data_IF_285845743759
#
_entry.id   IF_285845743759
#
_cell.length_a   1.000
_cell.length_b   1.000
_cell.length_c   1.000
_cell.angle_alpha   90.00
_cell.angle_beta   90.00
_cell.angle_gamma   90.00
#
_symmetry.space_group_name_H-M   'P 1'
#
loop_
_entity.id
_entity.type
_entity.pdbx_description
1 polymer ?
#
# COMPACT_ATOMS: atom_id res chain seq x y z
N UNK A 1 5.23 -12.46 7.32
CA UNK A 1 4.31 -11.90 8.54
C UNK A 1 3.85 -12.44 9.14
N UNK A 2 3.27 -11.18 10.09
CA UNK A 2 2.82 -11.26 11.84
C UNK A 2 1.52 -12.34 11.40
N UNK A 3 1.35 -13.42 12.29
CA UNK A 3 0.14 -13.91 12.34
C UNK A 3 -0.96 -13.41 12.79
N UNK A 4 -1.06 -12.49 14.09
CA UNK A 4 -1.68 -11.98 15.06
C UNK A 4 -2.16 -10.78 14.00
N UNK A 5 -1.96 -10.27 12.92
CA UNK A 5 -2.35 -8.95 12.33
C UNK A 5 -2.50 -9.56 11.12
N UNK A 6 -3.27 -10.90 10.44
CA UNK A 6 -3.71 -10.86 8.82
C UNK A 6 -5.28 -10.85 9.53
N UNK A 7 -6.11 -10.06 8.41
CA UNK A 7 -7.62 -10.06 8.50
C UNK A 7 -7.83 -11.08 7.33
N UNK A 8 -7.23 -12.16 6.89
CA UNK A 8 -7.63 -13.12 5.93
C UNK A 8 -6.60 -13.87 5.52
N UNK A 9 -6.32 -15.01 5.12
CA UNK A 9 -4.99 -15.52 5.03
C UNK A 9 -4.44 -15.47 3.54
N UNK A 10 -5.24 -14.86 2.76
CA UNK A 10 -4.51 -15.31 1.52
C UNK A 10 -4.59 -13.60 0.72
N UNK A 11 -5.87 -13.09 0.18
CA UNK A 11 -5.66 -11.52 -0.40
C UNK A 11 -5.10 -10.15 0.76
N UNK A 12 -5.05 -10.28 2.36
CA UNK A 12 -4.38 -9.41 2.40
C UNK A 12 -3.01 -9.73 2.83
N UNK A 13 -2.58 -10.57 2.37
CA UNK A 13 -0.95 -11.32 2.20
C UNK A 13 -0.30 -11.07 0.90
N UNK A 14 -1.33 -11.10 -0.07
CA UNK A 14 -0.74 -10.82 -1.73
C UNK A 14 -0.45 -9.55 -2.25
N UNK A 15 -1.74 -8.89 -0.65
CA UNK A 15 -1.59 -6.93 -1.49
C UNK A 15 -0.62 -6.35 -0.61
N UNK A 16 -0.30 -6.98 1.10
CA UNK A 16 0.94 -6.42 1.72
C UNK A 16 2.12 -6.65 1.23
N UNK A 17 1.84 -7.91 0.66
CA UNK A 17 2.97 -8.75 -0.74
C UNK A 17 3.68 -7.37 -1.63
N UNK A 18 2.64 -7.10 -2.58
CA UNK A 18 2.88 -5.89 -3.22
C UNK A 18 3.11 -4.55 -2.75
N UNK A 19 2.40 -3.94 -2.08
CA UNK A 19 3.09 -3.09 -1.41
C UNK A 19 4.62 -2.50 -1.01
N UNK A 20 4.87 -3.85 -0.35
CA UNK A 20 6.15 -3.89 -0.03
C UNK A 20 7.38 -3.92 -1.06
N UNK A 21 6.75 -4.37 -2.25
CA UNK A 21 7.84 -4.61 -3.15
C UNK A 21 7.71 -3.25 -4.37
N UNK A 22 6.68 -2.61 -4.45
CA UNK A 22 7.18 -0.97 -4.90
C UNK A 22 7.18 -0.24 -4.19
N UNK A 23 6.80 -0.20 -2.52
CA UNK A 23 7.59 0.59 -1.72
C UNK A 23 9.12 0.32 -1.80
N UNK A 24 9.59 -1.08 -1.72
CA UNK A 24 11.16 -0.72 -2.23
C UNK A 24 11.75 0.03 -3.29
N UNK A 25 10.87 -0.74 -4.30
CA UNK A 25 11.43 -0.29 -5.93
C UNK A 25 11.50 1.48 -5.82
N UNK A 26 10.85 2.38 -5.34
CA UNK A 26 10.47 3.86 -4.84
C UNK A 26 11.53 3.92 -4.23
N UNK A 27 11.75 3.34 -3.02
CA UNK A 27 12.74 3.53 -2.02
C UNK A 27 14.47 3.17 -2.90
N UNK A 28 14.51 2.44 -3.90
CA UNK A 28 15.73 2.42 -4.79
C UNK A 28 15.96 3.72 -5.47
N UNK A 29 14.55 3.82 -6.28
CA UNK A 29 14.75 5.38 -7.24
C UNK A 29 15.21 6.28 -6.22
N UNK A 30 14.54 6.74 -5.31
CA UNK A 30 14.29 7.83 -4.39
C UNK A 30 16.28 7.59 -3.83
N UNK A 31 16.63 6.93 -3.53
CA UNK A 31 18.56 6.85 -3.51
C UNK A 31 19.10 6.84 -4.72
N UNK A 32 18.73 6.36 -5.82
CA UNK A 32 19.57 6.81 -7.06
C UNK A 32 19.06 8.11 -7.63
N UNK A 33 18.20 9.22 -6.89
CA UNK A 33 17.62 10.52 -7.25
C UNK A 33 16.98 10.71 -8.71
N UNK A 34 16.38 9.56 -9.16
CA UNK A 34 15.84 9.26 -10.02
C UNK A 34 14.22 9.93 -10.53
N UNK A 35 14.04 11.34 -10.49
CA UNK A 35 12.77 11.65 -10.69
C UNK A 35 11.81 11.45 -11.49
N UNK A 36 12.15 10.60 -12.66
CA UNK A 36 10.76 10.06 -13.34
C UNK A 36 10.46 8.80 -12.92
N UNK A 37 11.43 8.01 -12.53
CA UNK A 37 11.69 6.74 -11.69
C UNK A 37 10.46 6.47 -10.40
N UNK A 38 10.55 7.79 -9.67
CA UNK A 38 9.93 8.36 -8.67
C UNK A 38 8.33 8.52 -8.90
N UNK A 39 8.33 9.33 -9.89
CA UNK A 39 6.87 9.62 -10.41
C UNK A 39 5.96 8.18 -10.84
N UNK A 40 6.71 7.78 -11.56
CA UNK A 40 5.98 6.60 -12.14
C UNK A 40 5.61 5.17 -11.06
N UNK A 41 6.69 5.05 -10.18
CA UNK A 41 6.46 4.29 -8.95
C UNK A 41 5.47 4.59 -8.10
N UNK A 42 5.89 6.20 -8.03
CA UNK A 42 4.77 6.63 -7.08
C UNK A 42 2.70 6.44 -7.51
N UNK A 43 2.90 6.74 -8.94
CA UNK A 43 1.64 6.29 -8.99
C UNK A 43 1.21 4.36 -8.91
N UNK A 44 2.04 3.62 -9.18
CA UNK A 44 1.88 2.08 -8.91
C UNK A 44 1.46 1.92 -7.45
N UNK A 45 2.46 2.52 -6.23
CA UNK A 45 2.01 2.55 -5.31
C UNK A 45 0.70 2.95 -4.80
N UNK A 46 0.88 4.04 -4.88
CA UNK A 46 -0.50 5.16 -4.67
C UNK A 46 -1.49 3.47 -4.97
N UNK A 47 -1.30 2.60 -5.95
CA UNK A 47 -2.59 2.03 -6.25
C UNK A 47 -2.60 0.61 -5.63
N UNK A 48 -1.51 0.36 -5.47
CA UNK A 48 -1.14 -0.69 -4.52
C UNK A 48 -1.61 -0.06 -3.37
N UNK A 49 -1.27 0.91 -2.53
CA UNK A 49 -2.02 1.83 -1.34
C UNK A 49 -3.90 1.23 -1.21
N UNK A 50 -4.77 1.50 -2.47
CA UNK A 50 -5.50 1.52 -2.33
C UNK A 50 -6.22 0.21 -2.92
N UNK A 51 -5.54 -0.32 -3.34
CA UNK A 51 -6.07 -1.86 -3.70
C UNK A 51 -6.60 -2.96 -2.08
N UNK A 52 -5.53 -2.63 -1.24
CA UNK A 52 -5.41 -3.20 0.08
C UNK A 52 -6.65 -2.10 1.02
N UNK A 53 -6.40 -0.90 0.98
CA UNK A 53 -7.84 -0.35 1.85
C UNK A 53 -8.45 -0.69 1.47
N UNK A 54 -9.19 -0.32 -0.21
CA UNK A 54 -10.43 -0.44 -0.42
C UNK A 54 -11.32 -1.77 -0.34
N UNK A 55 -10.78 -2.76 0.31
CA UNK A 55 -10.85 -3.91 0.96
C UNK A 55 -11.08 -3.95 2.18
N UNK A 56 -10.17 -3.59 3.00
CA UNK A 56 -9.82 -3.95 4.83
C UNK A 56 -9.42 -2.54 5.58
N UNK A 57 -9.39 -1.46 4.50
CA UNK A 57 -9.84 0.05 5.35
C UNK A 57 -11.61 -0.04 5.72
N UNK A 58 -12.08 -0.87 6.88
CA UNK A 58 -13.34 -0.41 7.37
C UNK A 58 -13.01 0.78 8.36
N UNK A 59 -13.86 2.03 8.11
CA UNK A 59 -13.65 3.24 8.97
C UNK A 59 -14.49 2.74 10.44
N UNK A 60 -13.39 2.67 11.33
CA UNK A 60 -14.21 2.29 12.44
C UNK A 60 -14.59 3.50 13.23
N UNK A 61 -14.72 4.50 12.46
CA UNK A 61 -15.33 5.92 12.65
C UNK A 61 -16.56 6.34 12.31
N UNK A 62 -17.40 5.81 12.82
CA UNK A 62 -19.18 6.83 12.11
C UNK A 62 -18.85 8.31 12.20
N UNK A 63 -18.21 8.70 12.54
CA UNK A 63 -17.55 10.32 12.99
C UNK A 63 -17.05 11.31 11.96
N UNK A 64 -16.38 10.81 11.21
CA UNK A 64 -15.21 11.13 10.25
C UNK A 64 -15.46 11.77 9.20
N UNK A 65 -16.88 11.09 8.53
CA UNK A 65 -17.69 11.05 7.04
C UNK A 65 -18.22 12.12 7.07
N UNK A 66 -19.22 12.90 8.21
CA UNK A 66 -20.02 14.43 8.12
C UNK A 66 -19.44 15.32 9.03
N UNK A 67 -17.98 15.61 8.11
CA UNK A 67 -18.08 17.24 8.33
C UNK A 67 -17.41 18.05 7.56
#
# INVERSE_FOLDING_TARGET
MLPERQRDDDDWKRLSKAMTEIGGRTFIAAGQRNAEAIFDLGGELYQACLACHQRYLIDDQPDLMMQ
#
